data_IF_257122621572
#
_entry.id   IF_257122621572
#
_cell.length_a   1.000
_cell.length_b   1.000
_cell.length_c   1.000
_cell.angle_alpha   90.00
_cell.angle_beta   90.00
_cell.angle_gamma   90.00
#
_symmetry.space_group_name_H-M   'P 1'
#
loop_
_entity.id
_entity.type
_entity.pdbx_description
1 polymer ?
#
# COMPACT_ATOMS: atom_id res chain seq x y z
N UNK A 1 5.21 -16.00 2.86
CA UNK A 1 5.50 -16.07 4.31
C UNK A 1 5.35 -17.95 4.68
N UNK A 2 6.42 -17.70 6.07
CA UNK A 2 6.34 -19.81 6.07
C UNK A 2 5.40 -19.90 7.26
N UNK A 3 4.54 -21.42 7.21
CA UNK A 3 4.23 -21.90 7.96
C UNK A 3 4.09 -22.11 9.28
N UNK A 4 6.08 -21.99 8.99
CA UNK A 4 6.66 -21.99 10.74
C UNK A 4 6.01 -20.97 11.96
N UNK A 5 5.80 -19.56 11.17
CA UNK A 5 5.75 -18.47 11.65
C UNK A 5 3.98 -18.45 12.47
N UNK A 6 3.36 -19.05 11.30
CA UNK A 6 1.60 -19.27 11.83
C UNK A 6 1.90 -19.65 13.01
N UNK A 7 2.33 -20.95 13.45
CA UNK A 7 2.68 -22.01 14.43
C UNK A 7 3.10 -21.17 15.67
N UNK A 8 4.05 -20.62 15.41
CA UNK A 8 4.98 -19.89 16.40
C UNK A 8 3.90 -19.06 17.53
N UNK A 9 3.04 -18.17 16.44
CA UNK A 9 2.31 -17.58 17.02
C UNK A 9 0.43 -17.49 17.06
N UNK A 10 0.61 -18.75 17.02
CA UNK A 10 -0.92 -19.65 17.54
C UNK A 10 -0.15 -20.40 18.84
N UNK A 11 0.65 -20.45 18.81
CA UNK A 11 1.02 -21.34 20.14
C UNK A 11 1.58 -20.22 21.55
N UNK A 12 1.38 -19.06 20.94
CA UNK A 12 1.66 -17.56 21.67
C UNK A 12 0.77 -17.46 22.17
N UNK A 13 -0.55 -18.02 21.69
CA UNK A 13 -2.38 -17.29 21.96
C UNK A 13 -2.35 -17.94 23.67
N UNK A 14 -2.56 -16.73 24.65
CA UNK A 14 -3.07 -17.02 25.75
C UNK A 14 -4.47 -17.94 25.97
N UNK A 15 -4.20 -18.69 26.78
CA UNK A 15 -5.33 -19.55 27.32
C UNK A 15 -6.61 -18.34 27.87
N UNK A 16 -7.71 -19.25 27.34
CA UNK A 16 -8.96 -18.02 27.69
C UNK A 16 -9.84 -19.47 27.69
N UNK A 17 -11.15 -19.18 28.52
CA UNK A 17 -12.23 -20.25 28.65
C UNK A 17 -13.52 -19.56 27.80
N UNK A 18 -13.08 -19.03 27.02
CA UNK A 18 -13.75 -18.87 25.55
C UNK A 18 -13.32 -19.89 24.69
N UNK A 19 -13.75 -20.88 24.56
CA UNK A 19 -13.22 -22.04 23.11
C UNK A 19 -13.33 -21.40 21.67
N UNK A 20 -14.32 -20.19 21.75
CA UNK A 20 -15.05 -19.74 20.17
C UNK A 20 -14.00 -18.82 19.97
N UNK A 21 -13.27 -17.87 21.13
CA UNK A 21 -12.80 -16.29 21.45
C UNK A 21 -11.10 -16.92 20.84
N UNK A 22 -11.00 -18.61 21.61
CA UNK A 22 -9.58 -19.33 21.42
C UNK A 22 -9.39 -19.34 20.08
N UNK A 23 -10.33 -20.02 19.30
CA UNK A 23 -10.22 -20.37 17.75
C UNK A 23 -10.52 -19.47 16.81
N UNK A 24 -10.83 -18.51 17.45
CA UNK A 24 -11.27 -17.34 16.35
C UNK A 24 -9.52 -16.36 16.33
N UNK A 25 -8.75 -16.40 17.59
CA UNK A 25 -7.25 -15.77 18.06
C UNK A 25 -6.63 -16.94 16.72
N UNK A 26 -7.05 -18.38 16.49
CA UNK A 26 -6.21 -18.80 15.37
C UNK A 26 -6.24 -18.52 14.31
N UNK A 27 -7.91 -18.63 13.92
CA UNK A 27 -8.08 -18.35 12.50
C UNK A 27 -7.31 -16.46 12.20
N UNK A 28 -7.44 -16.12 13.36
CA UNK A 28 -6.89 -14.80 12.80
C UNK A 28 -5.65 -14.14 12.97
N UNK A 29 -4.76 -15.08 13.56
CA UNK A 29 -2.99 -15.34 13.21
C UNK A 29 -3.30 -15.72 11.75
N UNK A 30 -3.74 -16.84 12.01
CA UNK A 30 -3.43 -17.48 10.19
C UNK A 30 -3.72 -16.29 8.88
N UNK A 31 -4.55 -15.80 9.62
CA UNK A 31 -5.12 -14.55 8.32
C UNK A 31 -4.19 -13.56 8.16
N UNK A 32 -3.81 -13.13 9.01
CA UNK A 32 -2.58 -11.83 9.31
C UNK A 32 -1.34 -12.21 9.07
N UNK A 33 -0.91 -13.39 9.45
CA UNK A 33 0.12 -14.12 8.53
C UNK A 33 0.30 -14.60 6.95
N UNK A 34 -0.62 -15.32 6.73
CA UNK A 34 -0.87 -15.77 5.44
C UNK A 34 -1.28 -14.60 4.40
N UNK A 35 -2.30 -14.22 4.76
CA UNK A 35 -3.23 -13.38 3.66
C UNK A 35 -2.60 -11.96 3.36
N UNK A 36 -1.76 -11.42 3.96
CA UNK A 36 -1.36 -10.20 4.06
C UNK A 36 -2.84 -8.86 4.48
N UNK A 37 -3.56 -9.26 4.78
CA UNK A 37 -4.53 -8.72 5.33
C UNK A 37 -4.27 -7.57 6.74
N UNK A 38 -4.90 -6.19 6.62
CA UNK A 38 -4.52 -5.43 7.60
C UNK A 38 -5.24 -6.24 9.38
N UNK A 39 -4.08 -5.97 9.99
CA UNK A 39 -4.59 -6.09 11.91
C UNK A 39 -5.77 -6.41 11.79
N UNK A 40 -6.23 -4.61 12.16
CA UNK A 40 -7.99 -4.33 12.11
C UNK A 40 -9.12 -5.54 11.26
N UNK A 41 -8.46 -4.87 9.87
CA UNK A 41 -9.39 -5.41 9.09
C UNK A 41 -9.62 -7.21 9.54
N UNK A 42 -8.88 -7.96 9.61
CA UNK A 42 -8.85 -9.52 10.44
C UNK A 42 -9.24 -9.28 11.33
N UNK A 43 -8.65 -8.76 12.12
CA UNK A 43 -9.73 -8.68 13.76
C UNK A 43 -11.53 -8.49 13.42
N UNK A 44 -11.35 -7.50 12.98
CA UNK A 44 -13.26 -6.96 12.83
C UNK A 44 -13.98 -7.93 11.77
N UNK A 45 -13.25 -8.97 10.94
CA UNK A 45 -13.79 -9.99 9.81
C UNK A 45 -14.21 -10.96 10.75
N UNK A 46 -12.55 -11.23 11.46
CA UNK A 46 -13.16 -12.68 12.20
C UNK A 46 -13.81 -12.45 13.62
N UNK A 47 -14.22 -11.68 14.04
CA UNK A 47 -14.73 -11.51 15.41
C UNK A 47 -16.32 -11.48 14.95
N UNK A 48 -16.66 -10.60 13.65
CA UNK A 48 -17.90 -10.97 13.24
C UNK A 48 -18.36 -12.09 12.90
N UNK A 49 -17.52 -13.10 12.10
CA UNK A 49 -17.89 -14.13 11.39
C UNK A 49 -18.52 -15.40 12.60
N UNK A 50 -16.85 -15.26 13.69
CA UNK A 50 -17.25 -16.04 15.38
C UNK A 50 -17.92 -15.67 16.10
N UNK A 51 -18.65 -14.24 16.49
CA UNK A 51 -19.87 -13.91 16.88
C UNK A 51 -18.96 -13.70 18.63
N UNK A 52 -17.59 -13.32 18.28
CA UNK A 52 -17.07 -13.19 19.13
C UNK A 52 -16.28 -11.24 19.66
N UNK A 53 -16.03 -11.12 21.01
CA UNK A 53 -15.62 -9.75 20.74
C UNK A 53 -14.36 -9.31 20.33
N UNK A 54 -14.24 -8.12 19.39
CA UNK A 54 -13.19 -7.80 18.58
C UNK A 54 -12.46 -7.15 19.53
N UNK A 55 -12.82 -6.77 20.57
CA UNK A 55 -11.72 -6.05 21.57
C UNK A 55 -11.11 -6.83 22.49
N UNK A 56 -11.35 -8.00 22.90
CA UNK A 56 -10.89 -9.11 23.63
C UNK A 56 -9.93 -9.78 22.34
N UNK A 57 -10.95 -10.08 21.00
CA UNK A 57 -9.75 -11.00 20.06
C UNK A 57 -8.33 -10.35 19.77
N UNK A 58 -8.60 -8.86 19.78
CA UNK A 58 -7.08 -8.02 20.16
C UNK A 58 -6.17 -7.88 20.55
N UNK A 59 -7.08 -8.73 21.83
CA UNK A 59 -5.99 -8.43 23.28
C UNK A 59 -5.11 -9.97 23.10
N UNK A 60 -5.59 -10.80 22.65
CA UNK A 60 -5.20 -12.54 22.16
C UNK A 60 -4.19 -11.83 20.83
N UNK A 61 -4.51 -11.82 20.45
CA UNK A 61 -3.45 -11.19 19.23
C UNK A 61 -2.71 -10.14 19.65
N UNK A 62 -2.63 -9.06 20.19
CA UNK A 62 -1.67 -8.50 20.97
C UNK A 62 -0.56 -9.08 21.55
N UNK A 63 -0.85 -9.68 22.26
CA UNK A 63 0.02 -10.79 23.04
C UNK A 63 0.65 -11.57 22.33
N UNK A 64 -0.19 -12.70 21.24
CA UNK A 64 0.84 -13.37 20.40
C UNK A 64 1.08 -13.35 19.99
N UNK A 65 1.48 -11.96 19.09
CA UNK A 65 2.31 -11.74 18.13
C UNK A 65 2.98 -10.21 18.46
N UNK A 66 3.94 -10.27 18.53
CA UNK A 66 5.04 -9.02 18.52
C UNK A 66 4.75 -7.87 17.27
N UNK A 67 5.27 -6.56 18.07
CA UNK A 67 5.21 -5.56 17.43
C UNK A 67 6.09 -5.64 16.34
N UNK A 68 6.98 -5.43 16.43
CA UNK A 68 7.97 -5.62 15.18
C UNK A 68 7.98 -6.51 13.76
N UNK A 69 7.18 -7.34 14.18
CA UNK A 69 6.08 -8.06 12.98
C UNK A 69 4.98 -7.56 12.18
N UNK A 70 4.35 -6.45 12.43
CA UNK A 70 3.59 -5.22 12.03
C UNK A 70 4.43 -4.16 11.56
N UNK A 71 5.64 -3.56 12.04
CA UNK A 71 6.07 -2.92 11.53
C UNK A 71 7.25 -3.56 10.00
N UNK A 72 7.31 -4.62 10.29
CA UNK A 72 8.44 -5.13 9.24
C UNK A 72 7.60 -5.06 7.97
N UNK A 73 6.28 -5.20 8.19
CA UNK A 73 5.49 -5.58 7.41
C UNK A 73 4.61 -4.40 6.46
N UNK A 74 4.31 -3.84 7.25
CA UNK A 74 3.96 -2.15 6.94
C UNK A 74 5.05 -1.44 6.36
N UNK A 75 6.49 -1.68 6.88
CA UNK A 75 7.55 -1.09 6.00
C UNK A 75 7.57 -1.74 4.31
N UNK A 76 7.80 -3.05 4.38
CA UNK A 76 7.45 -3.93 2.94
C UNK A 76 6.62 -3.49 2.28
N UNK A 77 5.14 -3.25 2.71
CA UNK A 77 3.84 -2.59 2.51
C UNK A 77 4.05 -1.35 1.10
N UNK A 78 4.63 -0.30 1.75
CA UNK A 78 5.22 0.95 2.14
C UNK A 78 6.39 1.05 0.35
N UNK A 79 7.03 -0.08 0.45
CA UNK A 79 8.61 -0.71 -0.34
C UNK A 79 7.60 -0.59 -1.94
N UNK A 80 6.46 -1.57 -1.24
CA UNK A 80 6.00 -2.03 -2.52
C UNK A 80 4.78 -1.09 -3.37
N UNK A 81 4.38 -0.36 -2.40
CA UNK A 81 3.38 0.84 -3.44
C UNK A 81 4.03 2.08 -3.85
N UNK A 82 5.87 2.53 -3.23
CA UNK A 82 7.02 2.96 -3.43
C UNK A 82 7.10 2.83 -5.38
N UNK A 83 7.60 1.32 -5.07
CA UNK A 83 7.71 0.59 -6.10
C UNK A 83 6.88 0.35 -7.41
N UNK A 84 5.75 0.18 -7.24
CA UNK A 84 4.60 0.76 -8.37
C UNK A 84 4.52 1.79 -8.69
N UNK A 85 4.91 3.20 -8.06
CA UNK A 85 4.68 4.74 -8.86
C UNK A 85 5.68 4.44 -10.01
N UNK A 86 5.36 4.61 -11.39
CA UNK A 86 5.39 5.26 -12.52
C UNK A 86 7.03 6.23 -11.79
N UNK A 87 8.47 5.71 -12.30
CA UNK A 87 9.13 6.58 -12.52
C UNK A 87 9.57 7.19 -14.31
N UNK A 88 9.35 8.45 -14.16
CA UNK A 88 9.47 8.59 -15.51
C UNK A 88 10.90 8.86 -15.98
N UNK A 89 10.91 8.73 -17.13
CA UNK A 89 12.25 8.50 -17.96
C UNK A 89 12.92 9.65 -17.61
N UNK A 90 14.29 9.62 -17.28
CA UNK A 90 15.50 11.02 -17.61
C UNK A 90 14.65 11.45 -18.91
N UNK A 91 14.08 12.88 -18.47
CA UNK A 91 14.38 13.89 -19.99
C UNK A 91 15.74 13.98 -19.97
N UNK A 92 15.97 13.67 -21.13
CA UNK A 92 17.18 14.10 -21.96
C UNK A 92 17.37 15.72 -22.20
N UNK A 93 18.24 16.55 -21.42
CA UNK A 93 18.26 17.95 -21.97
C UNK A 93 18.02 18.49 -23.67
N UNK A 94 16.71 18.74 -24.06
CA UNK A 94 16.97 19.07 -25.25
C UNK A 94 18.07 19.92 -25.59
N UNK A 95 18.97 19.43 -26.46
CA UNK A 95 20.12 20.08 -27.44
C UNK A 95 19.75 21.76 -27.34
N UNK A 96 20.44 22.52 -27.08
CA UNK A 96 20.21 24.21 -27.52
C UNK A 96 20.31 24.36 -29.09
N UNK A 97 20.22 23.87 -29.44
CA UNK A 97 20.41 23.61 -31.37
C UNK A 97 19.04 23.65 -31.19
N UNK A 98 17.80 22.65 -30.67
CA UNK A 98 16.85 22.55 -31.10
C UNK A 98 15.89 23.37 -30.33
N UNK A 99 16.55 23.49 -29.70
CA UNK A 99 15.46 24.86 -28.50
C UNK A 99 15.61 25.82 -29.26
N UNK A 100 16.57 26.24 -30.31
CA UNK A 100 16.84 27.95 -30.51
C UNK A 100 15.74 27.50 -31.88
N UNK A 101 15.70 26.04 -32.43
CA UNK A 101 14.58 25.70 -34.36
C UNK A 101 13.11 25.89 -33.43
N UNK A 102 12.96 25.28 -32.06
CA UNK A 102 11.78 25.38 -31.48
C UNK A 102 11.33 26.70 -31.46
N UNK A 103 12.06 27.59 -30.66
CA UNK A 103 11.48 29.05 -30.77
C UNK A 103 11.69 29.97 -31.88
N UNK A 104 12.12 29.64 -32.87
CA UNK A 104 12.20 30.08 -34.16
C UNK A 104 10.61 30.14 -34.92
N UNK A 105 10.56 28.76 -34.98
CA UNK A 105 9.33 28.29 -35.31
C UNK A 105 7.47 28.79 -34.80
N UNK A 106 8.09 28.76 -33.41
CA UNK A 106 6.96 29.37 -32.47
C UNK A 106 6.74 30.86 -33.02
N UNK A 107 8.19 32.04 -33.13
CA UNK A 107 7.62 33.29 -33.77
C UNK A 107 7.35 33.11 -34.93
N UNK A 108 7.39 32.30 -35.89
CA UNK A 108 6.95 32.20 -37.48
C UNK A 108 5.83 31.69 -37.21
N UNK A 109 5.45 31.23 -36.32
CA UNK A 109 3.71 30.44 -36.48
C UNK A 109 2.80 31.93 -35.48
N UNK A 110 3.46 32.72 -34.58
CA UNK A 110 2.72 33.93 -34.16
C UNK A 110 3.07 34.97 -35.08
N UNK A 111 3.47 35.64 -35.70
CA UNK A 111 3.64 36.45 -37.37
C UNK A 111 2.32 35.96 -37.94
N UNK A 112 2.75 34.78 -38.52
CA UNK A 112 1.45 34.49 -39.41
C UNK A 112 0.08 34.63 -39.16
N UNK A 113 -0.15 34.36 -37.46
CA UNK A 113 -1.47 34.67 -36.99
C UNK A 113 -1.71 36.43 -36.78
N UNK A 114 -0.42 36.86 -36.25
CA UNK A 114 -0.90 38.61 -36.17
C UNK A 114 -1.26 39.17 -37.78
N UNK A 115 0.06 38.41 -38.89
CA UNK A 115 -0.54 39.13 -40.37
C UNK A 115 -1.98 38.64 -40.73
N UNK A 116 -2.45 37.37 -40.09
CA UNK A 116 -3.40 36.83 -40.84
C UNK A 116 -5.54 37.58 -39.98
N UNK A 117 -4.82 38.46 -38.92
CA UNK A 117 -5.46 39.03 -38.60
C UNK A 117 -5.51 40.84 -39.37
N UNK A 118 -4.75 40.98 -39.47
CA UNK A 118 -4.22 42.19 -40.22
C UNK A 118 -4.74 42.43 -41.33
N UNK A 119 -4.50 41.33 -41.86
CA UNK A 119 -5.68 41.31 -43.67
C UNK A 119 -6.83 40.79 -43.65
N UNK A 120 -7.67 40.66 -42.98
CA UNK A 120 -8.47 40.47 -42.49
C UNK A 120 -9.81 42.03 -42.23
N UNK A 121 -9.14 43.08 -42.24
CA UNK A 121 -9.94 44.39 -41.78
C UNK A 121 -10.07 45.07 -43.34
#
# INVERSE_FOLDING_TARGET
>A
MSKELVKEYQANIPYTDDSALGHAADIAVHCIVMNYGEKRAVITNVARKHKVSASELKVLIDVAMPIEFFILRAAKAKKRHEASFYKPEPIEPISESKRDKGMQAISGIREKIANSKNNAS
#
